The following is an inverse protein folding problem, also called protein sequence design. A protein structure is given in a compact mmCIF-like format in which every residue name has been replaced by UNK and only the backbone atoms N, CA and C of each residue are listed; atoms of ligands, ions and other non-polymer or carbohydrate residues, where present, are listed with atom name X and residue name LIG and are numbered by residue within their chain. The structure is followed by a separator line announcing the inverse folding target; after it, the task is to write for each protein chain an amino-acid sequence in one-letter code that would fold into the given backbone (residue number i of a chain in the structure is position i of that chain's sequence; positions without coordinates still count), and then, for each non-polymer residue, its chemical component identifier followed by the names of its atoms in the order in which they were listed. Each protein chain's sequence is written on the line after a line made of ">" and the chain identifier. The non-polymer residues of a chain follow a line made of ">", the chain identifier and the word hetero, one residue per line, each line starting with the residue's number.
data_IF_276979164220
#
_entry.id   IF_276979164220
#
_cell.length_a   1.000
_cell.length_b   1.000
_cell.length_c   1.000
_cell.angle_alpha   90.00
_cell.angle_beta   90.00
_cell.angle_gamma   90.00
#
_symmetry.space_group_name_H-M   'P 1'
#
loop_
_entity.id
_entity.type
_entity.pdbx_description
1 polymer ?
#
# COMPACT_ATOMS: atom_id res chain seq x y z
N UNK A 1 -1.73 2.62 6.01
CA UNK A 1 -2.66 2.54 4.72
C UNK A 1 -3.29 4.17 5.41
N UNK A 2 -3.80 5.09 4.23
CA UNK A 2 -4.06 6.34 4.86
C UNK A 2 -5.38 6.79 3.82
N UNK A 3 -5.95 5.84 2.50
CA UNK A 3 -6.84 5.83 1.88
C UNK A 3 -7.09 4.75 0.83
N UNK A 4 -8.58 4.30 0.60
CA UNK A 4 -8.55 3.18 -0.17
C UNK A 4 -10.07 3.45 -1.35
N UNK A 5 -9.81 2.97 -2.55
CA UNK A 5 -10.88 3.05 -3.26
C UNK A 5 -10.75 1.73 -3.71
N UNK A 6 -12.07 1.13 -3.26
CA UNK A 6 -11.80 -0.58 -3.37
C UNK A 6 -12.33 -0.91 -4.87
N UNK A 7 -13.70 0.36 -5.20
CA UNK A 7 -14.04 0.07 -6.29
C UNK A 7 -12.79 -0.26 -8.04
N UNK A 8 -11.69 0.48 -7.49
CA UNK A 8 -10.54 0.67 -8.84
C UNK A 8 -9.15 -0.03 -7.84
N UNK A 9 -9.49 -1.22 -6.90
CA UNK A 9 -8.13 -1.64 -5.95
C UNK A 9 -7.04 -0.42 -5.84
N UNK A 10 -7.19 0.29 -5.44
CA UNK A 10 -6.19 1.35 -5.47
C UNK A 10 -6.19 2.14 -4.21
N UNK A 11 -4.77 2.00 -3.59
CA UNK A 11 -4.86 2.76 -2.45
C UNK A 11 -3.46 3.54 -2.34
N UNK A 12 -4.01 4.73 -1.30
CA UNK A 12 -2.75 5.56 -0.65
C UNK A 12 -2.01 4.80 0.67
N UNK A 13 -0.92 5.18 0.25
CA UNK A 13 -0.07 5.06 1.41
C UNK A 13 1.30 5.75 2.41
N UNK A 14 1.19 6.07 3.29
CA UNK A 14 1.97 7.20 3.87
C UNK A 14 3.44 6.85 3.99
N UNK A 15 3.61 6.14 2.77
CA UNK A 15 5.63 5.94 2.54
C UNK A 15 5.56 6.60 0.84
N UNK A 16 6.50 7.79 0.78
CA UNK A 16 7.27 7.82 -0.39
C UNK A 16 8.73 7.92 -0.53
N UNK A 17 8.75 8.50 -1.41
CA UNK A 17 10.86 9.18 -2.06
C UNK A 17 11.35 9.31 -0.59
N UNK A 18 10.69 9.77 -0.01
CA UNK A 18 11.55 10.37 1.53
C UNK A 18 12.30 8.98 1.68
N UNK A 19 11.29 7.79 1.85
CA UNK A 19 11.75 6.57 2.53
C UNK A 19 12.39 5.51 1.24
N UNK A 20 13.06 6.18 0.46
CA UNK A 20 13.54 5.42 -0.93
C UNK A 20 12.43 4.25 -1.73
N UNK A 21 10.91 4.58 -1.71
CA UNK A 21 10.22 3.91 -2.43
C UNK A 21 10.20 4.62 -3.97
N UNK A 22 10.53 3.49 -4.87
CA UNK A 22 9.87 3.77 -6.26
C UNK A 22 9.10 3.45 -7.22
N UNK A 23 8.68 3.36 -7.93
CA UNK A 23 7.57 2.84 -9.07
C UNK A 23 8.33 1.50 -9.35
N UNK A 24 7.24 0.61 -9.42
CA UNK A 24 7.20 -0.65 -9.30
C UNK A 24 7.67 -1.69 -7.94
N UNK A 25 7.80 -0.80 -6.44
CA UNK A 25 8.32 -1.53 -5.60
C UNK A 25 7.34 -2.52 -5.05
N UNK A 26 7.70 -3.33 -4.38
CA UNK A 26 6.28 -4.31 -3.88
C UNK A 26 6.36 -3.89 -2.47
N UNK A 27 4.98 -3.60 -1.95
CA UNK A 27 4.87 -3.51 -0.43
C UNK A 27 4.18 -4.97 -0.13
N UNK A 28 4.07 -4.40 1.51
CA UNK A 28 3.44 -5.72 2.18
C UNK A 28 2.65 -5.04 3.29
N UNK A 29 1.39 -5.00 3.20
CA UNK A 29 0.51 -5.19 4.23
C UNK A 29 -0.03 -6.26 5.34
N UNK A 30 -0.15 -5.44 6.59
CA UNK A 30 -0.13 -5.87 7.88
C UNK A 30 -1.23 -5.22 8.78
N UNK A 31 -1.88 -6.35 9.40
CA UNK A 31 -3.02 -6.35 10.64
C UNK A 31 -2.85 -7.45 11.92
N UNK A 32 -2.83 -6.63 12.99
CA UNK A 32 -2.35 -7.35 13.88
C UNK A 32 -1.07 -8.78 13.84
N UNK A 33 0.05 -8.07 12.98
CA UNK A 33 1.03 -8.91 12.53
C UNK A 33 0.91 -10.21 11.69
N UNK A 34 -0.21 -10.26 11.05
CA UNK A 34 -0.59 -11.01 9.98
C UNK A 34 -0.39 -10.34 8.80
N UNK A 35 0.25 -10.82 7.66
CA UNK A 35 0.28 -10.14 6.43
C UNK A 35 -0.96 -10.82 5.63
N UNK A 36 -1.12 -9.52 4.86
CA UNK A 36 -2.90 -9.63 4.55
C UNK A 36 -3.13 -8.96 3.39
N UNK A 37 -1.54 -8.45 2.20
CA UNK A 37 -2.07 -8.19 1.28
C UNK A 37 -0.68 -7.83 0.62
N UNK A 38 -0.67 -7.75 -0.74
CA UNK A 38 0.94 -7.34 -1.49
C UNK A 38 0.19 -6.09 -2.42
N UNK A 39 1.19 -5.31 -2.30
CA UNK A 39 0.81 -3.90 -3.38
C UNK A 39 2.24 -3.75 -4.34
N UNK A 40 1.50 -3.16 -5.50
CA UNK A 40 2.72 -2.93 -6.26
C UNK A 40 2.53 -1.10 -6.51
N UNK A 41 3.55 -0.41 -6.62
CA UNK A 41 3.94 0.95 -5.93
C UNK A 41 3.96 1.51 -7.80
N UNK A 42 2.61 2.08 -7.71
CA UNK A 42 2.08 2.48 -9.24
C UNK A 42 2.46 4.03 -9.06
N UNK A 43 2.61 4.93 -8.29
CA UNK A 43 3.07 6.53 -7.85
C UNK A 43 3.52 6.36 -6.99
N UNK A 44 4.64 7.18 -7.19
CA UNK A 44 4.95 7.63 -5.93
C UNK A 44 5.60 9.57 -5.78
N UNK A 45 5.01 10.05 -4.70
CA UNK A 45 5.21 11.72 -4.67
C UNK A 45 6.22 11.66 -2.90
N UNK A 46 6.73 12.56 -2.69
CA UNK A 46 7.25 13.30 -1.53
C UNK A 46 7.25 12.07 -0.48
N UNK A 47 5.79 12.24 -0.09
CA UNK A 47 6.01 11.32 1.97
C UNK A 47 4.86 10.60 1.47
N UNK A 48 4.26 10.06 0.21
CA UNK A 48 2.96 9.14 -0.15
C UNK A 48 2.99 8.24 -1.57
N UNK A 49 2.58 7.17 -1.41
CA UNK A 49 2.54 6.96 -2.76
C UNK A 49 0.95 6.12 -3.14
N UNK A 50 1.00 6.10 -4.30
CA UNK A 50 -0.58 5.28 -4.71
C UNK A 50 -0.05 3.59 -5.24
N UNK A 51 -0.92 3.11 -4.84
CA UNK A 51 -0.31 1.06 -5.09
C UNK A 51 -1.70 0.49 -5.28
N UNK A 52 -1.25 -0.42 -6.89
CA UNK A 52 -2.50 -1.77 -6.43
C UNK A 52 -2.33 -2.40 -5.81
N UNK A 53 -3.16 -3.32 -5.63
CA UNK A 53 -3.36 -4.52 -4.79
C UNK A 53 -2.97 -5.65 -5.47
N UNK A 54 -1.99 -6.10 -5.80
CA UNK A 54 -1.51 -7.65 -6.28
C UNK A 54 -2.16 -9.29 -5.67
N UNK A 55 -2.00 -9.25 -4.56
CA UNK A 55 -2.70 -10.27 -3.80
C UNK A 55 -3.64 -9.96 -2.70
N UNK A 56 -4.00 -10.08 -2.02
CA UNK A 56 -5.57 -9.98 -0.94
C UNK A 56 -5.87 -11.39 -0.57
N UNK A 57 -5.52 -11.51 1.35
CA UNK A 57 -5.67 -12.40 1.67
C UNK A 57 -6.52 -12.36 2.71
N UNK A 58 -6.99 -10.82 3.27
CA UNK A 58 -7.82 -10.30 3.93
C UNK A 58 -7.98 -8.88 3.56
N UNK A 59 -9.14 -8.65 3.35
CA UNK A 59 -9.67 -6.81 2.97
C UNK A 59 -8.64 -5.89 3.87
N UNK A 60 -8.18 -5.50 3.33
CA UNK A 60 -7.46 -3.93 3.60
C UNK A 60 -7.90 -2.88 4.00
N UNK A 61 -7.99 -2.12 5.07
CA UNK A 61 -8.66 -1.12 5.76
C UNK A 61 -7.45 0.19 6.05
N UNK A 62 -8.10 1.44 6.24
CA UNK A 62 -7.66 2.39 6.35
C UNK A 62 -7.23 1.97 7.77
N UNK A 63 -5.78 2.27 8.07
CA UNK A 63 -5.09 2.10 9.71
C UNK A 63 -4.19 0.82 9.50
N UNK A 64 -4.04 0.05 8.47
CA UNK A 64 -3.50 -1.26 8.19
C UNK A 64 -2.13 -0.57 8.06
N UNK A 65 -1.03 -1.45 8.44
CA UNK A 65 0.30 -1.13 8.64
C UNK A 65 0.99 -1.64 7.32
N UNK A 66 2.08 -0.79 6.62
CA UNK A 66 2.61 -0.98 4.95
C UNK A 66 3.91 -0.99 5.17
N UNK A 67 4.63 -2.38 4.91
CA UNK A 67 6.23 -2.38 4.83
C UNK A 67 6.64 -2.42 3.66
#
# INVERSE_FOLDING_TARGET
>A
VVSLNKDNNFLIVDIGESTGIRMGDMLSVYRDSKYIARLEVIQVRKDISACDIKDQWSEVNIGDIVR
#
